data_IF_419086867222
#
_entry.id   IF_419086867222
#
_cell.length_a   1.000
_cell.length_b   1.000
_cell.length_c   1.000
_cell.angle_alpha   90.00
_cell.angle_beta   90.00
_cell.angle_gamma   90.00
#
_symmetry.space_group_name_H-M   'P 1'
#
loop_
_entity.id
_entity.type
_entity.pdbx_description
1 polymer ?
#
# COMPACT_ATOMS: atom_id res chain seq x y z
N UNK A 1 -14.44 5.78 15.60
CA UNK A 1 -13.71 5.59 15.02
C UNK A 1 -13.11 3.94 15.45
N UNK A 2 -13.54 3.08 15.43
CA UNK A 2 -13.00 1.46 15.80
C UNK A 2 -13.09 0.49 15.11
N UNK A 3 -12.01 -0.03 14.23
CA UNK A 3 -10.98 -0.96 13.97
C UNK A 3 -9.79 -0.98 14.23
N UNK A 4 -9.77 -1.83 15.79
CA UNK A 4 -8.69 -1.62 16.43
C UNK A 4 -7.34 -1.33 15.83
N UNK A 5 -6.25 -0.72 15.80
CA UNK A 5 -5.04 0.13 15.44
C UNK A 5 -4.34 -0.90 15.24
N UNK A 6 -4.41 -2.16 14.98
CA UNK A 6 -3.24 -3.01 14.39
C UNK A 6 -3.66 -3.55 13.31
N UNK A 7 -4.93 -2.93 12.33
CA UNK A 7 -5.34 -3.77 11.19
C UNK A 7 -5.06 -2.51 9.93
N UNK A 8 -4.02 -2.96 8.95
CA UNK A 8 -3.46 -2.45 7.92
C UNK A 8 -4.73 -2.57 6.68
N UNK A 9 -5.31 -1.21 6.82
CA UNK A 9 -6.40 -1.14 5.64
C UNK A 9 -5.42 -1.43 3.81
N UNK A 10 -6.11 -2.18 3.12
CA UNK A 10 -5.83 -2.12 1.97
C UNK A 10 -5.71 -1.34 1.08
N UNK A 11 -5.30 -1.36 -0.24
CA UNK A 11 -5.75 -0.79 -1.68
C UNK A 11 -6.61 -1.39 -1.87
N UNK A 12 -7.14 -2.79 -2.11
CA UNK A 12 -7.79 -4.07 -2.71
C UNK A 12 -7.98 -4.84 -2.14
N UNK A 13 -9.80 -4.76 -1.71
CA UNK A 13 -10.20 -5.85 -1.04
C UNK A 13 -11.24 -6.62 -2.07
N UNK A 14 -11.30 -8.28 -1.80
CA UNK A 14 -11.91 -8.92 -2.46
C UNK A 14 -12.86 -9.14 -1.85
N UNK A 15 -14.12 -9.25 -1.92
CA UNK A 15 -15.42 -10.24 -1.65
C UNK A 15 -16.16 -11.27 -1.91
N UNK A 16 -15.82 -12.44 -1.23
CA UNK A 16 -16.57 -13.52 -1.65
C UNK A 16 -16.73 -14.33 -0.64
N UNK A 17 -18.09 -15.49 -0.81
CA UNK A 17 -18.73 -16.00 -0.43
C UNK A 17 -18.29 -17.73 -0.17
N UNK A 18 -17.67 -17.72 -1.01
CA UNK A 18 -17.27 -19.13 -1.83
C UNK A 18 -15.84 -19.79 -1.75
N UNK A 19 -14.91 -20.75 -0.99
CA UNK A 19 -13.96 -20.77 -0.55
C UNK A 19 -12.75 -20.97 -1.89
N UNK A 20 -13.85 -21.44 -2.68
CA UNK A 20 -13.32 -22.59 -4.03
C UNK A 20 -12.51 -20.84 -4.58
N UNK A 21 -13.69 -20.04 -5.63
CA UNK A 21 -13.03 -18.81 -6.04
C UNK A 21 -12.07 -17.93 -5.43
N UNK A 22 -12.21 -18.10 -3.82
CA UNK A 22 -11.10 -17.23 -3.20
C UNK A 22 -9.50 -17.50 -3.79
N UNK A 23 -9.53 -19.10 -3.54
CA UNK A 23 -8.58 -19.64 -3.70
C UNK A 23 -7.74 -19.73 -5.19
N UNK A 24 -8.85 -19.92 -6.05
CA UNK A 24 -8.75 -19.38 -7.79
C UNK A 24 -8.01 -17.89 -7.92
N UNK A 25 -8.85 -16.84 -7.22
CA UNK A 25 -8.50 -15.51 -7.56
C UNK A 25 -6.99 -15.57 -6.83
N UNK A 26 -6.89 -16.03 -5.55
CA UNK A 26 -5.47 -16.23 -5.01
C UNK A 26 -4.09 -16.61 -6.16
N UNK A 27 -4.61 -17.62 -6.32
CA UNK A 27 -3.29 -18.53 -6.97
C UNK A 27 -3.19 -17.76 -8.38
N UNK A 28 -4.24 -17.40 -9.25
CA UNK A 28 -4.20 -16.52 -10.66
C UNK A 28 -3.52 -15.29 -10.53
N UNK A 29 -3.55 -14.18 -9.25
CA UNK A 29 -3.02 -13.49 -8.56
C UNK A 29 -1.88 -13.41 -8.00
N UNK A 30 -0.63 -14.68 -7.53
CA UNK A 30 0.18 -15.17 -7.63
C UNK A 30 1.11 -15.72 -8.52
N UNK A 31 0.51 -16.32 -9.38
CA UNK A 31 1.02 -16.33 -10.56
C UNK A 31 1.22 -15.52 -11.62
N UNK A 32 0.44 -14.23 -11.54
CA UNK A 32 -0.01 -13.67 -12.95
C UNK A 32 0.95 -11.76 -12.55
N UNK A 33 0.38 -11.92 -10.94
CA UNK A 33 0.92 -10.40 -10.84
C UNK A 33 1.20 -10.57 -9.29
N UNK A 34 2.43 -11.39 -8.41
CA UNK A 34 2.25 -11.32 -7.11
C UNK A 34 2.82 -10.00 -6.51
N UNK A 35 3.03 -8.88 -7.21
CA UNK A 35 3.74 -7.44 -6.93
C UNK A 35 1.90 -7.53 -6.03
N UNK A 36 0.98 -7.48 -6.36
CA UNK A 36 -0.20 -7.11 -6.22
C UNK A 36 -0.42 -8.03 -4.64
N UNK A 37 -0.41 -8.59 -4.59
CA UNK A 37 -0.14 -9.91 -3.10
C UNK A 37 -0.42 -8.70 -1.54
N UNK A 38 0.33 -7.96 -1.36
CA UNK A 38 0.83 -6.88 -0.41
C UNK A 38 -0.06 -5.90 -0.62
N UNK A 39 -0.83 -5.77 -1.33
CA UNK A 39 -2.12 -5.10 -1.65
C UNK A 39 -3.52 -5.31 -1.16
N UNK A 40 -3.20 -6.63 -1.03
CA UNK A 40 -4.39 -7.85 -1.10
C UNK A 40 -5.47 -7.72 0.21
N UNK A 41 -6.46 -7.88 0.63
CA UNK A 41 -7.29 -8.20 1.84
C UNK A 41 -7.97 -8.92 0.77
N UNK A 42 -8.32 -10.24 1.15
CA UNK A 42 -9.14 -11.53 0.93
C UNK A 42 -10.30 -11.60 2.39
N UNK A 43 -11.94 -11.37 1.65
CA UNK A 43 -13.16 -11.37 2.69
C UNK A 43 -13.05 -12.48 2.13
N UNK A 44 -13.22 -13.50 3.37
CA UNK A 44 -13.81 -14.52 3.15
C UNK A 44 -15.56 -14.92 3.97
N UNK A 45 -16.83 -14.81 3.82
CA UNK A 45 -17.94 -14.55 4.12
C UNK A 45 -18.30 -16.28 3.88
N UNK A 46 -17.66 -17.13 3.89
CA UNK A 46 -18.16 -18.37 4.15
C UNK A 46 -18.42 -18.90 5.43
N UNK A 47 -19.15 -19.81 6.20
CA UNK A 47 -19.56 -20.44 6.99
C UNK A 47 -18.07 -20.64 7.88
N UNK A 48 -18.28 -20.61 9.37
CA UNK A 48 -17.55 -20.18 10.38
C UNK A 48 -17.22 -22.26 10.46
N UNK A 49 -16.38 -22.63 10.03
CA UNK A 49 -15.94 -24.24 10.25
C UNK A 49 -14.74 -24.37 10.03
N UNK A 50 -14.52 -25.64 10.31
CA UNK A 50 -13.28 -26.81 9.78
C UNK A 50 -12.57 -26.29 8.19
N UNK A 51 -13.30 -26.29 7.73
CA UNK A 51 -12.58 -25.96 6.07
C UNK A 51 -12.48 -24.67 5.76
N UNK A 52 -13.34 -23.30 6.12
CA UNK A 52 -13.17 -22.04 6.52
C UNK A 52 -11.49 -22.03 6.79
N UNK A 53 -11.62 -22.07 8.13
CA UNK A 53 -10.33 -22.32 8.96
C UNK A 53 -9.27 -22.84 8.32
N UNK A 54 -9.28 -24.31 7.52
CA UNK A 54 -8.18 -24.57 6.38
C UNK A 54 -7.98 -23.90 5.79
N UNK A 55 -8.53 -23.23 5.06
CA UNK A 55 -8.38 -22.24 3.24
C UNK A 55 -7.83 -21.61 4.02
N UNK A 56 -8.29 -20.29 4.95
CA UNK A 56 -7.59 -19.27 5.36
C UNK A 56 -6.22 -19.64 6.01
N UNK A 57 -6.11 -20.81 6.34
CA UNK A 57 -4.48 -20.94 6.75
C UNK A 57 -3.41 -21.49 5.77
N UNK A 58 -4.27 -22.02 4.34
CA UNK A 58 -3.28 -22.01 3.22
C UNK A 58 -2.87 -20.98 2.29
N UNK A 59 -4.40 -20.18 2.36
CA UNK A 59 -3.92 -19.08 1.93
C UNK A 59 -2.96 -17.82 2.69
N UNK A 60 -3.12 -17.58 3.73
CA UNK A 60 -1.86 -16.97 4.79
C UNK A 60 -0.67 -17.73 4.06
N UNK A 61 -0.43 -19.16 4.98
CA UNK A 61 0.85 -19.92 4.17
C UNK A 61 1.09 -19.86 2.76
N UNK A 62 0.51 -19.52 1.63
CA UNK A 62 0.71 -19.51 0.14
C UNK A 62 1.03 -18.41 -0.12
N UNK A 63 0.59 -17.33 0.34
CA UNK A 63 0.66 -15.70 0.18
C UNK A 63 1.25 -14.74 1.25
N UNK A 64 2.29 -14.52 1.57
CA UNK A 64 3.11 -14.14 2.91
C UNK A 64 2.71 -12.85 3.11
N UNK A 65 2.57 -12.15 1.82
CA UNK A 65 2.03 -10.44 2.04
C UNK A 65 0.68 -10.43 1.77
N UNK A 66 -0.17 -11.54 1.92
CA UNK A 66 -2.03 -11.13 1.77
C UNK A 66 -2.50 -10.84 3.36
N UNK A 67 -3.03 -9.90 3.09
CA UNK A 67 -4.33 -10.37 4.82
C UNK A 67 -5.78 -11.03 4.42
N UNK A 68 -6.08 -11.38 5.17
CA UNK A 68 -7.29 -12.77 5.53
C UNK A 68 -8.23 -12.22 6.24
N UNK A 69 -9.20 -11.50 5.83
CA UNK A 69 -10.67 -11.67 6.73
C UNK A 69 -11.38 -12.13 6.31
N UNK A 70 -11.69 -13.12 7.70
CA UNK A 70 -12.52 -14.41 7.80
C UNK A 70 -13.05 -14.79 9.14
N UNK A 71 -14.36 -15.82 9.16
CA UNK A 71 -14.70 -16.12 9.94
C UNK A 71 -14.35 -17.49 10.67
N UNK A 72 -13.00 -17.10 11.30
CA UNK A 72 -12.21 -18.54 11.20
C UNK A 72 -11.57 -18.56 13.06
N UNK A 73 -11.45 -19.82 13.88
CA UNK A 73 -10.73 -19.94 15.27
C UNK A 73 -9.21 -18.87 14.86
N UNK A 74 -8.90 -17.94 15.81
CA UNK A 74 -7.60 -17.75 15.36
C UNK A 74 -6.74 -18.45 15.89
N UNK A 75 -7.05 -19.56 16.91
CA UNK A 75 -6.33 -20.35 17.44
C UNK A 75 -5.54 -21.80 16.47
N UNK A 76 -6.73 -21.92 15.82
CA UNK A 76 -5.98 -22.79 14.67
C UNK A 76 -5.07 -22.06 13.34
N UNK A 77 -4.88 -20.93 13.76
CA UNK A 77 -3.77 -19.99 12.29
C UNK A 77 -2.73 -20.25 13.37
N UNK A 78 -1.26 -20.02 12.52
CA UNK A 78 -0.20 -20.38 12.87
C UNK A 78 0.46 -18.63 13.50
N UNK A 79 1.18 -18.90 14.47
CA UNK A 79 1.31 -17.56 15.46
C UNK A 79 1.66 -16.60 14.80
N UNK A 80 2.41 -16.78 13.50
CA UNK A 80 3.55 -15.98 12.70
C UNK A 80 2.22 -15.25 11.58
N UNK A 81 1.53 -15.97 11.56
CA UNK A 81 0.53 -15.31 10.00
C UNK A 81 -1.13 -14.64 11.03
N UNK A 82 -1.16 -14.67 12.47
CA UNK A 82 -2.16 -13.75 13.31
C UNK A 82 -2.35 -12.41 12.69
N UNK A 83 -1.33 -11.61 12.85
CA UNK A 83 -1.61 -10.37 12.58
C UNK A 83 -1.82 -10.09 11.06
N UNK A 84 -1.94 -11.13 10.12
CA UNK A 84 -2.49 -10.42 8.47
C UNK A 84 -4.11 -11.04 8.69
N UNK A 85 -4.21 -11.87 9.87
CA UNK A 85 -5.45 -12.07 10.11
C UNK A 85 -6.44 -11.51 10.75
N UNK A 86 -7.58 -11.26 9.90
CA UNK A 86 -8.78 -10.19 11.04
C UNK A 86 -10.16 -11.14 10.78
N UNK A 87 -10.57 -11.56 12.21
CA UNK A 87 -11.36 -12.16 12.71
C UNK A 87 -12.98 -11.51 11.94
N UNK A 88 -13.65 -12.25 11.20
CA UNK A 88 -15.04 -11.18 10.85
C UNK A 88 -15.94 -11.50 12.65
N UNK A 89 -16.41 -10.70 13.08
CA UNK A 89 -17.60 -10.43 13.79
C UNK A 89 -18.81 -11.14 13.25
N UNK A 90 -19.48 -12.01 14.28
CA UNK A 90 -20.98 -12.74 13.73
C UNK A 90 -21.34 -12.01 12.96
N UNK A 91 -21.65 -10.77 13.95
CA UNK A 91 -22.98 -9.41 13.23
C UNK A 91 -22.65 -9.47 11.91
N UNK A 92 -21.25 -9.39 11.35
CA UNK A 92 -21.27 -9.05 9.57
C UNK A 92 -21.92 -9.92 9.10
N UNK A 93 -22.46 -11.08 9.43
CA UNK A 93 -23.30 -11.92 8.43
C UNK A 93 -24.72 -11.53 8.78
N UNK A 94 -25.06 -10.66 9.75
CA UNK A 94 -26.16 -10.33 10.17
C UNK A 94 -27.38 -8.98 10.46
N UNK A 95 -26.40 -8.19 10.17
CA UNK A 95 -26.77 -6.84 9.07
C UNK A 95 -25.82 -6.04 8.73
N UNK A 96 -26.52 -4.92 8.02
CA UNK A 96 -25.74 -4.59 6.77
C UNK A 96 -24.84 -3.44 7.27
N UNK A 97 -25.12 -2.84 8.39
CA UNK A 97 -24.31 -1.56 9.07
C UNK A 97 -23.01 -2.60 9.46
N UNK A 98 -22.84 -3.45 10.30
CA UNK A 98 -21.55 -4.08 10.75
C UNK A 98 -20.51 -4.78 9.44
N UNK A 99 -21.41 -5.29 8.53
CA UNK A 99 -20.52 -5.91 6.66
C UNK A 99 -20.20 -4.39 6.66
N UNK A 100 -20.74 -3.35 5.77
CA UNK A 100 -20.51 -2.22 5.43
C UNK A 100 -19.22 -1.56 6.41
N UNK A 101 -19.34 -1.31 7.40
CA UNK A 101 -18.23 -0.87 8.90
C UNK A 101 -17.29 -1.82 8.76
N UNK A 102 -16.99 -2.85 8.48
CA UNK A 102 -15.81 -4.29 8.72
C UNK A 102 -15.08 -4.20 6.92
N UNK A 103 -16.29 -3.65 6.22
CA UNK A 103 -15.27 -3.97 4.78
C UNK A 103 -14.89 -2.32 4.38
N UNK A 104 -15.70 -1.61 4.79
CA UNK A 104 -14.89 -0.35 4.71
C UNK A 104 -13.44 0.07 5.47
N UNK A 105 -13.96 -0.13 6.28
CA UNK A 105 -12.37 -0.34 7.75
C UNK A 105 -10.99 -1.26 7.43
N UNK A 106 -11.30 -2.24 6.04
CA UNK A 106 -10.05 -2.90 5.11
C UNK A 106 -9.53 -2.15 4.77
N UNK A 107 -10.69 -1.37 3.86
CA UNK A 107 -10.35 -0.87 2.44
C UNK A 107 -9.93 0.45 2.67
N UNK A 108 -8.50 0.99 2.10
CA UNK A 108 -8.00 1.89 1.86
C UNK A 108 -9.04 3.21 0.97
N UNK A 109 -8.66 4.57 1.75
CA UNK A 109 -9.64 5.93 0.72
C UNK A 109 -9.11 5.43 -0.78
N UNK A 110 -10.45 5.38 -1.80
CA UNK A 110 -9.96 5.60 -3.17
C UNK A 110 -9.49 4.14 -3.34
N UNK A 111 -9.47 2.85 -2.65
CA UNK A 111 -9.49 1.62 -2.99
C UNK A 111 -10.20 0.96 -3.60
N UNK A 112 -9.67 -0.16 -4.34
CA UNK A 112 -10.87 -1.26 -5.18
C UNK A 112 -11.40 -2.18 -4.32
N UNK A 113 -12.91 -2.16 -4.33
CA UNK A 113 -13.53 -2.86 -3.92
C UNK A 113 -14.24 -4.11 -5.18
N UNK A 114 -13.90 -5.00 -4.99
CA UNK A 114 -14.12 -6.39 -6.05
C UNK A 114 -14.84 -7.25 -5.00
N UNK A 115 -16.01 -7.40 -5.53
CA UNK A 115 -17.52 -8.02 -4.32
C UNK A 115 -18.10 -8.81 -5.36
N UNK A 116 -18.00 -10.26 -5.23
CA UNK A 116 -19.33 -11.33 -5.49
C UNK A 116 -20.33 -10.25 -5.54
N UNK A 117 -21.23 -11.19 -6.78
CA UNK A 117 -22.44 -9.96 -7.01
C UNK A 117 -24.04 -10.84 -6.11
N UNK A 118 -22.99 -12.36 -5.90
CA UNK A 118 -24.26 -13.27 -5.01
C UNK A 118 -23.65 -13.35 -3.83
N UNK A 119 -23.77 -12.64 -2.15
CA UNK A 119 -23.50 -13.29 -1.25
C UNK A 119 -24.21 -13.98 -0.59
N UNK A 120 -24.56 -15.35 -0.89
CA UNK A 120 -25.64 -15.83 -0.17
C UNK A 120 -25.46 -16.48 1.45
N UNK A 121 -24.05 -16.45 2.24
CA UNK A 121 -24.26 -16.23 3.28
C UNK A 121 -24.24 -14.70 4.28
N UNK A 122 -24.78 -14.09 3.17
CA UNK A 122 -25.25 -13.11 4.10
C UNK A 122 -27.32 -13.03 4.72
N UNK A 123 -27.34 -13.28 5.82
CA UNK A 123 -28.28 -13.38 6.08
C UNK A 123 -29.59 -12.27 6.04
N UNK A 124 -29.44 -11.22 5.80
CA UNK A 124 -29.97 -10.15 5.40
C UNK A 124 -30.38 -10.14 3.69
N UNK A 125 -29.72 -10.51 3.45
CA UNK A 125 -29.69 -10.51 1.58
C UNK A 125 -30.55 -11.59 1.51
N UNK A 126 -32.07 -11.60 0.91
CA UNK A 126 -32.84 -12.11 0.65
C UNK A 126 -32.13 -12.85 -0.87
N UNK A 127 -32.34 -14.64 -1.19
CA UNK A 127 -31.95 -15.18 -2.14
C UNK A 127 -32.47 -14.69 -3.75
N UNK A 128 -34.08 -14.03 -3.76
CA UNK A 128 -34.21 -13.50 -4.81
C UNK A 128 -34.01 -12.30 -5.15
N UNK A 129 -33.23 -11.55 -4.00
CA UNK A 129 -32.41 -10.66 -4.36
C UNK A 129 -31.28 -10.60 -4.24
N UNK A 130 -30.51 -11.04 -4.35
CA UNK A 130 -29.20 -11.34 -4.62
C UNK A 130 -27.94 -10.34 -5.12
N UNK A 131 -28.84 -9.38 -5.64
CA UNK A 131 -28.24 -8.60 -6.63
C UNK A 131 -28.46 -6.82 -5.50
N UNK A 132 -29.10 -6.90 -4.47
CA UNK A 132 -29.05 -6.26 -3.02
C UNK A 132 -27.53 -6.24 -2.83
N UNK A 133 -27.16 -6.79 -2.70
CA UNK A 133 -24.92 -6.76 -2.56
C UNK A 133 -24.51 -5.89 -3.20
N UNK A 134 -24.95 -5.05 -4.55
CA UNK A 134 -24.18 -3.58 -5.01
C UNK A 134 -24.83 -2.36 -4.50
N UNK A 135 -26.02 -2.40 -3.74
CA UNK A 135 -26.24 -1.38 -2.70
C UNK A 135 -25.41 -1.77 -1.51
N UNK A 136 -24.60 -3.05 -0.83
CA UNK A 136 -23.54 -2.80 0.01
C UNK A 136 -23.11 -2.16 -0.36
N UNK A 137 -22.27 -2.15 -1.72
CA UNK A 137 -20.80 -2.05 -1.93
C UNK A 137 -21.01 -0.77 -2.46
N UNK A 138 -21.92 0.32 -2.96
CA UNK A 138 -22.25 1.93 -2.64
C UNK A 138 -22.55 2.82 -1.29
N UNK A 139 -23.04 1.70 -0.50
CA UNK A 139 -22.82 2.26 0.90
C UNK A 139 -21.76 2.80 1.54
N UNK A 140 -21.03 1.06 1.20
CA UNK A 140 -19.48 1.16 1.76
C UNK A 140 -18.91 2.10 0.64
N UNK A 141 -19.29 2.85 -0.33
CA UNK A 141 -18.22 3.96 -1.41
C UNK A 141 -18.71 5.21 -0.53
N UNK A 142 -20.11 5.43 -0.07
CA UNK A 142 -20.88 6.46 0.48
C UNK A 142 -19.90 6.54 2.06
N UNK A 143 -19.47 5.51 2.45
CA UNK A 143 -18.54 5.94 3.73
C UNK A 143 -17.42 6.90 3.32
N UNK A 144 -17.05 6.68 2.28
CA UNK A 144 -15.63 7.51 1.90
C UNK A 144 -15.99 8.41 1.53
N UNK A 145 -15.94 9.74 2.39
CA UNK A 145 -16.48 11.21 1.50
C UNK A 145 -15.34 11.89 0.55
N UNK A 146 -14.05 12.13 0.78
CA UNK A 146 -13.84 12.64 -0.49
C UNK A 146 -13.03 11.48 -0.82
N UNK A 147 -12.24 10.81 -1.08
CA UNK A 147 -11.85 9.67 -1.68
C UNK A 147 -12.79 8.49 -2.10
N UNK A 148 -13.93 8.06 -2.38
CA UNK A 148 -14.61 7.13 -2.46
C UNK A 148 -14.23 5.89 -3.27
N UNK A 149 -14.20 4.85 -2.66
CA UNK A 149 -13.64 3.48 -3.72
C UNK A 149 -13.87 2.78 -4.80
N UNK A 150 -13.10 2.60 -5.89
CA UNK A 150 -13.86 1.64 -6.78
C UNK A 150 -14.56 0.94 -6.57
N UNK A 151 -15.76 0.49 -6.98
CA UNK A 151 -16.38 -0.97 -7.04
C UNK A 151 -16.12 -1.64 -8.24
N UNK A 152 -16.02 -3.33 -8.30
CA UNK A 152 -16.11 -4.01 -8.94
C UNK A 152 -16.91 -5.18 -8.86
N UNK A 153 -17.63 -5.69 -9.63
CA UNK A 153 -18.45 -6.80 -9.12
C UNK A 153 -18.15 -8.46 -9.92
N UNK A 154 -17.95 -9.81 -9.49
CA UNK A 154 -17.74 -10.49 -9.53
C UNK A 154 -19.30 -11.74 -10.16
N UNK A 155 -19.02 -12.22 -11.43
CA UNK A 155 -20.34 -12.78 -11.45
C UNK A 155 -20.41 -14.07 -11.92
N UNK A 156 -21.54 -15.20 -11.73
CA UNK A 156 -21.20 -16.14 -12.84
C UNK A 156 -22.13 -16.12 -14.29
N UNK A 157 -23.17 -15.19 -13.84
CA UNK A 157 -23.93 -15.05 -15.46
C UNK A 157 -23.52 -14.25 -16.44
N UNK A 158 -23.58 -14.42 -17.32
CA UNK A 158 -23.41 -13.84 -19.03
C UNK A 158 -24.56 -13.23 -19.41
N UNK A 159 -24.02 -11.58 -19.45
CA UNK A 159 -25.52 -10.86 -20.39
C UNK A 159 -26.29 -10.17 -18.93
N UNK A 160 -25.20 -9.56 -18.26
CA UNK A 160 -25.45 -9.01 -17.16
C UNK A 160 -26.55 -7.57 -17.43
N UNK A 161 -26.09 -7.15 -18.80
CA UNK A 161 -26.84 -5.90 -19.10
C UNK A 161 -28.65 -6.30 -19.36
N UNK A 162 -28.90 -7.24 -19.43
CA UNK A 162 -30.05 -8.16 -19.36
C UNK A 162 -30.72 -8.34 -18.27
N UNK A 163 -30.15 -8.72 -17.18
CA UNK A 163 -30.59 -9.31 -16.23
C UNK A 163 -30.41 -8.20 -15.07
N UNK A 164 -30.12 -7.07 -14.96
CA UNK A 164 -30.15 -5.81 -14.22
C UNK A 164 -32.05 -4.89 -14.78
N UNK A 165 -32.62 -4.17 -13.50
CA UNK A 165 -33.59 -3.54 -14.02
C UNK A 165 -33.38 -2.18 -14.02
N UNK A 166 -34.02 -0.89 -14.43
CA UNK A 166 -33.38 -0.07 -14.56
C UNK A 166 -33.15 0.71 -13.37
N UNK A 167 -34.19 0.19 -12.20
CA UNK A 167 -33.29 0.59 -10.92
C UNK A 167 -31.89 0.40 -10.41
N UNK A 168 -31.28 -0.44 -11.12
CA UNK A 168 -30.00 -0.37 -10.55
C UNK A 168 -28.87 0.69 -11.39
N UNK A 169 -29.21 1.22 -12.80
CA UNK A 169 -28.64 2.05 -13.38
C UNK A 169 -29.16 3.71 -12.66
N UNK A 170 -30.37 3.45 -12.14
CA UNK A 170 -30.57 5.46 -11.07
C UNK A 170 -29.91 5.24 -10.34
N UNK A 171 -29.30 4.49 -9.58
CA UNK A 171 -28.36 4.40 -8.31
C UNK A 171 -27.07 4.00 -8.83
N UNK A 172 -26.76 4.39 -9.85
CA UNK A 172 -25.06 4.70 -10.67
C UNK A 172 -24.51 3.51 -10.62
N UNK A 173 -25.44 2.54 -10.90
CA UNK A 173 -24.75 1.44 -11.27
C UNK A 173 -24.44 0.64 -12.47
N UNK A 174 -23.17 0.37 -13.23
CA UNK A 174 -22.39 0.46 -14.48
C UNK A 174 -22.69 -1.21 -14.99
N UNK A 175 -23.27 -1.69 -15.55
CA UNK A 175 -22.53 -3.22 -16.10
C UNK A 175 -21.43 -3.05 -16.56
N UNK A 176 -20.43 -2.39 -16.72
CA UNK A 176 -19.36 -2.40 -17.36
C UNK A 176 -18.19 -2.49 -16.25
N UNK A 177 -18.94 -2.77 -14.79
CA UNK A 177 -18.23 -3.15 -13.51
C UNK A 177 -18.39 -4.05 -13.15
N UNK A 178 -19.28 -5.24 -13.59
CA UNK A 178 -19.19 -6.41 -13.59
C UNK A 178 -18.01 -7.75 -14.51
N UNK A 179 -17.54 -8.26 -14.03
CA UNK A 179 -16.61 -9.03 -14.55
C UNK A 179 -17.10 -10.78 -14.47
N UNK A 180 -17.10 -11.20 -15.22
CA UNK A 180 -17.31 -12.91 -15.46
C UNK A 180 -16.45 -13.87 -14.95
N UNK A 181 -17.17 -14.45 -13.95
CA UNK A 181 -16.15 -15.39 -12.75
C UNK A 181 -15.59 -16.75 -14.18
N UNK A 182 -16.00 -17.23 -15.16
CA UNK A 182 -15.31 -17.64 -16.01
C UNK A 182 -13.99 -17.25 -17.19
N UNK A 183 -13.93 -15.57 -17.12
CA UNK A 183 -13.47 -14.82 -17.68
C UNK A 183 -11.87 -14.07 -16.63
N UNK A 184 -12.37 -14.50 -15.03
CA UNK A 184 -11.31 -13.58 -14.54
C UNK A 184 -10.08 -13.82 -15.29
N UNK A 185 -8.70 -14.84 -15.22
CA UNK A 185 -7.66 -14.69 -15.59
C UNK A 185 -7.48 -13.69 -17.08
N UNK A 186 -8.27 -13.76 -17.53
CA UNK A 186 -7.99 -13.07 -18.77
C UNK A 186 -8.73 -10.87 -18.23
N UNK A 187 -9.45 -11.25 -17.54
CA UNK A 187 -9.77 -9.64 -17.21
C UNK A 187 -9.43 -8.86 -15.87
N UNK A 188 -9.22 -9.74 -14.72
CA UNK A 188 -8.84 -9.41 -13.32
C UNK A 188 -7.62 -8.72 -13.62
N UNK A 189 -6.78 -9.64 -13.69
CA UNK A 189 -5.42 -8.63 -13.56
C UNK A 189 -4.98 -7.95 -14.41
N UNK A 190 -4.92 -7.39 -15.25
CA UNK A 190 -5.38 -6.01 -16.18
C UNK A 190 -5.95 -4.99 -15.65
N UNK A 191 -7.31 -5.54 -14.96
CA UNK A 191 -8.34 -4.44 -14.43
C UNK A 191 -7.17 -3.90 -12.73
N UNK A 192 -6.74 -5.10 -12.19
CA UNK A 192 -5.80 -4.97 -10.99
C UNK A 192 -5.09 -3.78 -11.01
N UNK A 193 -4.10 -4.07 -12.05
CA UNK A 193 -2.27 -3.35 -12.70
C UNK A 193 -3.00 -2.07 -13.22
N UNK A 194 -3.56 -2.02 -13.78
CA UNK A 194 -4.47 -0.51 -14.34
C UNK A 194 -4.79 0.27 -13.33
N UNK A 195 -5.92 -0.38 -12.43
CA UNK A 195 -6.12 0.11 -10.81
C UNK A 195 -5.01 0.90 -10.25
N UNK A 196 -3.87 0.23 -9.88
CA UNK A 196 -2.77 0.55 -9.09
C UNK A 196 -2.38 1.50 -9.75
N UNK A 197 -1.83 1.26 -10.97
CA UNK A 197 -1.26 1.80 -11.48
C UNK A 197 -1.78 3.53 -11.62
N UNK A 198 -2.92 3.79 -11.65
CA UNK A 198 -3.45 4.63 -11.40
C UNK A 198 -3.73 5.68 -10.43
N UNK A 199 -4.01 4.85 -9.17
CA UNK A 199 -4.43 5.16 -7.94
C UNK A 199 -3.23 5.36 -6.87
N UNK A 200 -2.81 4.25 -7.03
CA UNK A 200 -1.68 3.86 -6.16
C UNK A 200 -0.16 3.98 -6.60
N UNK A 201 0.16 5.10 -7.43
CA UNK A 201 1.16 4.76 -8.08
C UNK A 201 2.72 4.86 -7.63
N UNK A 202 2.65 5.29 -6.15
CA UNK A 202 3.78 5.89 -5.70
C UNK A 202 4.06 4.52 -4.74
N UNK A 203 5.39 4.17 -4.90
CA UNK A 203 6.02 3.34 -3.89
C UNK A 203 7.33 3.83 -2.69
N UNK A 204 6.67 3.88 -1.36
CA UNK A 204 7.34 4.53 -0.33
C UNK A 204 7.84 3.43 0.40
N UNK A 205 8.98 3.45 0.49
CA UNK A 205 9.98 2.05 1.22
C UNK A 205 10.52 3.20 2.76
N UNK A 206 10.59 2.69 3.93
CA UNK A 206 10.69 2.69 4.70
C UNK A 206 11.56 1.86 6.02
N UNK A 207 12.17 1.95 6.56
CA UNK A 207 12.51 0.88 7.51
C UNK A 207 11.56 -0.18 8.29
N UNK A 208 11.52 -1.17 8.14
CA UNK A 208 10.71 -2.07 8.66
C UNK A 208 11.17 -2.64 10.00
N UNK A 209 10.39 -3.07 11.26
CA UNK A 209 10.74 -3.34 12.26
C UNK A 209 11.84 -4.56 12.82
N UNK A 210 12.04 -5.04 11.81
CA UNK A 210 13.19 -6.28 11.64
C UNK A 210 14.59 -5.89 10.74
N UNK A 211 14.89 -4.28 10.57
CA UNK A 211 15.43 -4.08 9.76
C UNK A 211 15.48 -4.31 8.16
N UNK A 212 14.43 -4.81 7.73
CA UNK A 212 14.49 -5.20 6.41
C UNK A 212 13.60 -3.90 5.89
N UNK A 213 13.59 -3.56 5.14
CA UNK A 213 12.80 -2.00 4.31
C UNK A 213 11.63 -2.58 4.18
N UNK A 214 10.47 -1.68 4.63
CA UNK A 214 8.68 -1.87 4.64
C UNK A 214 8.46 -1.07 3.18
N UNK A 215 7.80 -2.00 2.31
CA UNK A 215 7.05 -1.00 1.24
C UNK A 215 5.40 -0.28 1.63
N UNK A 216 5.12 0.49 1.02
CA UNK A 216 3.91 0.84 1.20
C UNK A 216 3.84 1.54 -0.25
N UNK A 217 2.39 1.02 -0.88
CA UNK A 217 1.75 1.82 -1.61
C UNK A 217 1.32 3.25 -1.44
N UNK A 218 1.56 4.31 -2.23
CA UNK A 218 0.69 5.72 -1.79
C UNK A 218 0.04 5.86 -3.11
N UNK A 219 -1.09 6.84 -2.97
CA UNK A 219 -1.97 7.76 -3.98
C UNK A 219 -1.13 9.22 -3.76
N UNK A 220 -1.00 9.57 -5.25
CA UNK A 220 -0.25 11.10 -5.54
C UNK A 220 -1.34 12.21 -5.02
N UNK A 221 -2.89 11.34 -4.45
CA UNK A 221 -3.44 12.45 -4.21
C UNK A 221 -3.25 13.32 -2.49
N UNK A 222 -2.85 14.57 -2.69
CA UNK A 222 -2.24 15.35 -1.78
C UNK A 222 -3.73 15.52 -0.32
N UNK A 223 -4.94 14.74 -0.56
CA UNK A 223 -5.97 14.48 -0.02
C UNK A 223 -5.92 13.29 0.91
N UNK A 224 -4.96 12.59 0.36
CA UNK A 224 -4.88 10.97 1.38
C UNK A 224 -4.18 11.07 2.39
N UNK A 225 -4.76 10.70 4.00
CA UNK A 225 -4.37 11.07 5.17
C UNK A 225 -2.74 10.28 5.27
N UNK A 226 -2.34 9.66 4.67
CA UNK A 226 -1.18 8.90 4.82
C UNK A 226 -0.38 9.23 3.87
N UNK A 227 0.45 10.47 4.13
CA UNK A 227 1.22 10.86 3.47
C UNK A 227 2.93 10.71 4.21
N UNK A 228 3.55 10.35 3.41
CA UNK A 228 4.99 9.75 4.39
C UNK A 228 5.63 11.03 5.28
N UNK A 229 5.32 12.29 5.13
CA UNK A 229 5.75 13.50 5.45
C UNK A 229 5.25 13.92 6.85
N UNK A 230 3.87 12.98 7.33
CA UNK A 230 3.31 13.54 8.56
C UNK A 230 3.69 12.19 9.48
N UNK A 231 4.60 11.29 9.30
CA UNK A 231 5.21 10.29 10.42
C UNK A 231 6.39 10.22 10.61
N UNK A 232 7.20 10.44 8.99
CA UNK A 232 8.44 10.23 8.86
C UNK A 232 9.69 11.95 9.37
N UNK A 233 10.46 11.54 9.82
CA UNK A 233 11.41 13.04 9.73
C UNK A 233 11.83 13.27 8.44
N UNK A 234 12.25 12.69 7.85
CA UNK A 234 12.67 13.14 6.31
C UNK A 234 12.31 11.67 5.40
N UNK A 235 12.23 12.90 4.26
CA UNK A 235 11.39 11.67 2.83
C UNK A 235 12.32 12.63 1.72
N UNK A 236 12.75 11.38 1.00
CA UNK A 236 13.51 11.46 -0.63
C UNK A 236 12.26 11.08 -1.42
N UNK A 237 11.53 12.52 -2.08
CA UNK A 237 9.91 11.82 -3.02
C UNK A 237 11.01 12.40 -4.38
N UNK A 238 10.52 11.11 -5.35
CA UNK A 238 10.42 11.66 -6.51
C UNK A 238 9.29 11.48 -7.33
N UNK A 239 8.86 13.08 -7.87
CA UNK A 239 7.53 12.79 -8.37
C UNK A 239 7.46 12.27 -9.79
N UNK A 240 6.57 12.60 -10.25
CA UNK A 240 6.03 11.66 -11.95
C UNK A 240 6.41 12.45 -12.94
N UNK A 241 7.02 13.97 -12.49
CA UNK A 241 7.73 15.04 -13.49
C UNK A 241 8.88 15.32 -13.28
N UNK A 242 10.19 13.82 -12.58
CA UNK A 242 11.21 13.76 -12.45
C UNK A 242 11.64 14.79 -11.63
N UNK A 243 10.59 15.79 -10.77
CA UNK A 243 11.20 16.68 -9.84
C UNK A 243 11.95 15.50 -8.77
N UNK A 244 12.84 15.52 -8.08
CA UNK A 244 13.01 15.50 -6.47
C UNK A 244 13.06 16.17 -5.05
N UNK A 245 12.68 15.59 -4.28
CA UNK A 245 12.44 17.02 -3.27
C UNK A 245 13.10 16.30 -1.79
N UNK A 246 13.38 16.66 -0.96
CA UNK A 246 13.54 16.66 0.30
C UNK A 246 12.33 17.18 1.21
N UNK A 247 11.60 16.35 2.03
CA UNK A 247 10.75 16.80 2.87
C UNK A 247 10.85 16.09 3.67
N UNK A 248 10.27 16.84 4.94
CA UNK A 248 10.40 16.47 6.56
C UNK A 248 10.61 17.33 7.44
N UNK A 249 9.84 17.64 8.75
CA UNK A 249 10.30 18.37 9.89
C UNK A 249 11.73 18.54 10.46
N UNK A 250 12.70 17.49 10.13
CA UNK A 250 14.09 18.02 10.16
C UNK A 250 14.96 18.95 9.02
N UNK A 251 14.25 19.34 8.24
CA UNK A 251 14.72 20.57 7.23
C UNK A 251 14.45 21.66 7.40
N UNK A 252 15.81 22.30 7.28
CA UNK A 252 15.58 23.77 7.76
C UNK A 252 15.44 24.48 6.28
N UNK A 253 14.21 25.47 6.53
CA UNK A 253 13.57 26.17 4.81
C UNK A 253 13.48 27.42 5.70
N UNK A 254 13.88 28.48 4.59
CA UNK A 254 13.40 29.75 5.11
C UNK A 254 11.88 30.00 4.54
N UNK A 255 11.45 29.08 3.90
CA UNK A 255 9.59 28.96 3.69
C UNK A 255 8.98 28.54 4.21
N UNK A 256 9.60 27.99 5.60
CA UNK A 256 8.78 27.41 6.54
C UNK A 256 7.77 25.99 6.11
N UNK A 257 8.33 25.97 4.70
CA UNK A 257 7.38 24.37 4.08
C UNK A 257 7.97 23.05 3.87
N UNK A 258 9.14 22.88 4.75
CA UNK A 258 9.99 21.66 5.25
C UNK A 258 9.84 21.10 3.94
N UNK A 259 10.91 21.93 3.18
CA UNK A 259 10.71 21.11 1.47
C UNK A 259 12.11 21.70 0.83
N UNK A 260 12.54 20.79 0.72
CA UNK A 260 13.83 21.29 -0.23
C UNK A 260 13.91 21.01 -1.95
N UNK A 261 13.87 21.60 -3.05
CA UNK A 261 14.10 20.81 -4.13
C UNK A 261 15.67 20.83 -4.42
N UNK A 262 15.44 19.36 -4.91
CA UNK A 262 16.59 18.65 -5.28
C UNK A 262 16.76 18.34 -6.72
N UNK A 263 17.89 19.53 -7.37
CA UNK A 263 18.12 19.02 -8.55
C UNK A 263 19.00 17.91 -9.02
N UNK A 264 18.52 17.00 -10.38
CA UNK A 264 18.97 15.63 -10.61
C UNK A 264 20.50 15.86 -10.72
N UNK A 265 20.46 16.92 -11.30
CA UNK A 265 22.15 17.02 -12.13
C UNK A 265 23.38 17.42 -11.02
N UNK A 266 22.67 17.69 -9.90
CA UNK A 266 23.48 17.95 -8.61
C UNK A 266 24.29 17.28 -7.80
N UNK A 267 25.40 17.27 -7.38
CA UNK A 267 26.38 16.37 -6.57
C UNK A 267 25.44 16.13 -5.05
N UNK A 268 24.78 17.65 -4.26
CA UNK A 268 23.52 17.85 -3.59
C UNK A 268 22.52 16.32 -3.71
N UNK A 269 22.22 16.28 -4.79
CA UNK A 269 21.18 15.22 -5.44
C UNK A 269 22.25 13.93 -5.08
N UNK A 270 22.60 13.86 -5.89
CA UNK A 270 23.75 12.29 -5.96
C UNK A 270 23.87 12.19 -4.46
N UNK A 271 24.46 12.58 -3.52
CA UNK A 271 24.44 12.22 -2.14
C UNK A 271 23.65 11.82 -1.26
N UNK A 272 22.43 12.70 -1.08
CA UNK A 272 21.30 12.45 -0.65
C UNK A 272 20.46 11.56 -0.96
N UNK A 273 20.71 11.17 -2.37
CA UNK A 273 20.02 9.69 -3.28
C UNK A 273 21.03 8.77 -2.05
N UNK A 274 21.97 9.00 -2.38
CA UNK A 274 23.03 7.72 -1.83
C UNK A 274 22.87 7.81 -0.24
N UNK A 275 22.79 8.41 0.31
CA UNK A 275 22.76 8.58 1.72
C UNK A 275 21.23 7.61 2.50
N UNK A 276 20.14 8.06 1.68
CA UNK A 276 19.16 7.43 1.63
C UNK A 276 18.59 6.09 1.56
N UNK A 277 19.63 5.83 -0.19
CA UNK A 277 19.80 4.80 -0.22
C UNK A 277 20.14 3.41 0.80
N UNK A 278 21.68 3.88 0.87
CA UNK A 278 22.63 3.55 1.87
C UNK A 278 21.34 2.73 3.20
N UNK A 279 21.36 3.76 3.88
CA UNK A 279 19.91 3.67 5.22
C UNK A 279 18.68 2.97 4.85
N UNK A 280 18.37 3.16 3.87
CA UNK A 280 17.08 2.06 3.74
C UNK A 280 17.75 0.73 2.94
N UNK A 281 18.58 0.16 2.87
CA UNK A 281 19.55 -1.18 2.39
C UNK A 281 20.39 -1.24 3.97
N UNK A 282 20.07 -0.92 5.19
CA UNK A 282 21.14 -1.26 6.14
C UNK A 282 22.59 -1.31 6.10
N UNK A 283 22.63 -0.33 5.00
CA UNK A 283 24.33 -0.48 4.49
C UNK A 283 25.44 0.25 5.60
N UNK A 284 26.44 0.79 5.57
CA UNK A 284 27.46 1.73 6.09
C UNK A 284 27.55 2.76 6.07
N UNK A 285 27.09 3.21 5.16
CA UNK A 285 26.67 4.75 4.28
C UNK A 285 27.57 4.54 3.00
N UNK A 286 27.80 5.85 2.84
CA UNK A 286 28.70 6.77 1.98
C UNK A 286 30.12 6.81 2.34
N UNK A 287 30.84 6.44 1.42
CA UNK A 287 32.04 6.24 1.58
C UNK A 287 33.02 7.69 1.51
N UNK A 288 34.00 8.24 2.55
CA UNK A 288 34.64 9.49 2.83
C UNK A 288 34.99 10.49 1.24
N UNK A 289 35.92 9.14 0.93
CA UNK A 289 37.02 8.97 -0.49
C UNK A 289 35.87 9.05 -1.48
N UNK A 290 35.04 8.66 -1.79
CA UNK A 290 33.82 8.14 -3.07
C UNK A 290 33.27 9.21 -3.00
N UNK A 291 32.58 10.19 -1.65
CA UNK A 291 32.05 11.76 -1.95
C UNK A 291 33.50 12.76 -2.42
N UNK A 292 34.14 12.82 -1.89
CA UNK A 292 35.49 13.42 -2.50
C UNK A 292 35.24 13.87 -3.51
N UNK A 293 36.26 12.27 -4.36
CA UNK A 293 36.08 12.13 -5.24
C UNK A 293 35.12 12.31 -6.62
N UNK A 294 34.41 13.00 -6.57
CA UNK A 294 33.07 12.98 -7.03
C UNK A 294 32.60 14.91 -7.06
N UNK A 295 33.64 15.56 -6.18
CA UNK A 295 33.42 16.83 -5.61
C UNK A 295 34.99 17.69 -5.97
N UNK A 296 36.16 16.97 -5.73
CA UNK A 296 37.22 17.37 -6.07
C UNK A 296 37.80 17.86 -7.73
N UNK A 297 38.76 18.56 -7.70
CA UNK A 297 39.38 18.71 -8.90
C UNK A 297 40.24 16.92 -9.65
N UNK A 298 40.35 16.58 -10.52
CA UNK A 298 40.91 15.81 -11.20
C UNK A 298 42.18 15.14 -10.60
N UNK A 299 42.88 15.84 -10.29
CA UNK A 299 44.08 15.88 -10.28
C UNK A 299 44.56 16.11 -8.40
N UNK A 300 43.48 16.26 -7.74
CA UNK A 300 43.26 16.63 -6.37
C UNK A 300 43.85 15.45 -5.56
N UNK A 301 44.99 15.61 -4.68
CA UNK A 301 45.87 14.53 -3.69
C UNK A 301 44.48 14.19 -2.39
N UNK A 302 44.53 13.39 -1.55
CA UNK A 302 44.11 12.71 -0.76
C UNK A 302 43.61 13.80 0.20
N UNK A 303 44.46 14.83 0.43
CA UNK A 303 43.93 15.12 1.75
C UNK A 303 43.00 16.49 1.54
N UNK A 304 42.88 16.97 0.01
CA UNK A 304 41.79 17.27 -0.74
C UNK A 304 40.28 17.09 -1.46
N UNK A 305 40.33 16.01 -1.49
CA UNK A 305 39.21 14.82 -1.75
C UNK A 305 38.72 14.81 -0.46
N UNK A 306 39.55 14.63 0.86
CA UNK A 306 38.68 14.16 2.19
C UNK A 306 38.28 15.88 2.69
N UNK A 307 39.07 16.82 2.17
CA UNK A 307 38.47 18.21 2.23
C UNK A 307 37.12 18.84 1.65
N UNK A 308 37.71 18.50 0.39
CA UNK A 308 35.91 18.52 -0.09
C UNK A 308 34.77 18.09 0.17
N UNK A 309 34.83 16.63 0.83
CA UNK A 309 34.24 15.74 1.07
C UNK A 309 33.38 16.52 2.72
N UNK A 310 34.29 17.11 3.12
CA UNK A 310 33.58 17.59 4.50
C UNK A 310 33.10 18.59 4.39
N UNK A 311 33.53 19.72 3.33
CA UNK A 311 32.67 21.01 3.13
C UNK A 311 31.52 20.68 2.79
N UNK A 312 31.36 19.88 1.87
CA UNK A 312 29.92 19.10 1.24
C UNK A 312 29.12 18.95 2.23
N UNK A 313 29.22 17.99 2.84
CA UNK A 313 28.43 17.37 3.93
C UNK A 313 28.15 18.28 4.94
N UNK A 314 29.06 19.02 5.09
CA UNK A 314 28.94 20.10 6.33
C UNK A 314 28.03 21.17 5.22
N UNK A 315 27.44 21.93 4.16
CA UNK A 315 26.83 21.95 3.50
C UNK A 315 25.43 21.90 3.84
N UNK A 316 25.64 19.92 3.59
CA UNK A 316 24.43 19.20 4.03
C UNK A 316 23.31 19.53 5.39
N UNK A 317 24.17 19.25 6.23
CA UNK A 317 24.35 19.73 7.53
C UNK A 317 23.48 20.70 8.01
N UNK A 318 23.73 21.72 7.21
CA UNK A 318 23.44 22.88 7.42
C UNK A 318 22.28 23.34 7.04
N UNK A 319 21.19 22.13 6.15
CA UNK A 319 19.82 22.14 5.52
C UNK A 319 19.44 21.60 6.40
N UNK A 320 20.02 21.40 8.00
CA UNK A 320 18.89 20.36 8.80
C UNK A 320 18.79 21.20 10.15
N UNK A 321 17.75 20.69 11.00
CA UNK A 321 17.56 21.73 12.25
C UNK A 321 18.39 20.84 13.04
N UNK A 322 18.54 19.62 13.04
CA UNK A 322 19.61 18.79 13.49
C UNK A 322 20.42 18.27 13.00
N UNK A 323 21.62 18.98 13.09
CA UNK A 323 23.08 18.16 12.32
C UNK A 323 23.38 16.92 12.81
N UNK A 324 22.96 16.13 13.59
CA UNK A 324 23.51 14.88 13.47
C UNK A 324 22.88 14.13 13.02
N UNK A 325 21.72 14.58 12.33
CA UNK A 325 21.44 13.43 11.60
C UNK A 325 22.27 12.63 10.44
N UNK A 326 23.03 13.72 9.91
CA UNK A 326 24.50 13.44 9.25
C UNK A 326 25.42 12.68 9.98
N UNK A 327 25.90 11.40 10.25
CA UNK A 327 26.71 11.11 11.33
C UNK A 327 28.45 11.00 10.23
N UNK A 328 29.46 10.80 11.21
CA UNK A 328 30.50 10.70 10.29
C UNK A 328 31.46 9.51 10.92
N UNK A 329 31.73 7.89 11.00
CA UNK A 329 31.91 7.06 11.25
C UNK A 329 33.01 5.67 10.31
N UNK A 330 33.87 5.40 10.92
CA UNK A 330 34.43 4.30 10.18
C UNK A 330 35.02 4.65 8.87
N UNK A 331 34.65 6.13 8.36
CA UNK A 331 35.28 6.54 7.10
C UNK A 331 34.15 6.80 5.86
N UNK A 332 32.87 6.79 6.77
CA UNK A 332 31.32 6.44 5.55
C UNK A 332 30.83 8.35 6.67
N UNK A 333 29.78 8.14 5.52
CA UNK A 333 28.60 9.24 5.94
C UNK A 333 27.03 8.75 5.95
N UNK A 334 26.74 9.03 6.83
CA UNK A 334 25.51 7.71 6.81
C UNK A 334 24.30 8.82 7.73
N UNK A 335 22.91 8.64 7.68
CA UNK A 335 21.94 8.19 8.50
C UNK A 335 21.39 8.29 9.57
N UNK A 336 21.65 8.92 11.19
CA UNK A 336 21.47 8.16 12.05
C UNK A 336 20.07 7.36 12.17
N UNK A 337 20.26 6.38 12.86
CA UNK A 337 19.42 5.36 13.21
C UNK A 337 18.11 5.74 14.17
N UNK A 338 18.32 6.57 15.03
CA UNK A 338 16.86 7.33 15.73
C UNK A 338 16.06 8.17 14.91
N UNK A 339 16.16 7.92 13.90
CA UNK A 339 15.06 8.66 12.93
C UNK A 339 14.34 8.17 11.59
N UNK A 340 13.23 8.42 11.85
CA UNK A 340 12.34 7.55 10.59
C UNK A 340 12.72 8.28 9.08
N UNK A 341 13.30 7.51 8.59
CA UNK A 341 13.34 8.42 6.72
C UNK A 341 12.92 7.42 5.62
N UNK A 342 11.98 7.46 4.71
CA UNK A 342 12.06 7.34 3.50
C UNK A 342 12.08 7.88 2.33
N UNK A 343 12.05 6.98 1.40
CA UNK A 343 11.74 7.46 0.01
C UNK A 343 10.78 7.04 -0.86
N UNK A 344 10.32 7.83 -1.73
CA UNK A 344 9.08 7.45 -2.22
C UNK A 344 9.64 8.18 -3.50
N UNK A 345 9.14 6.68 -4.60
CA UNK A 345 9.34 6.78 -5.67
C UNK A 345 8.03 6.67 -6.69
N UNK A 346 7.81 6.66 -8.24
CA UNK A 346 7.09 6.27 -8.79
C UNK A 346 7.31 5.17 -9.14
N UNK A 347 6.30 3.92 -9.20
CA UNK A 347 6.31 2.12 -9.39
C UNK A 347 6.52 2.44 -10.70
N UNK A 348 7.41 1.67 -11.08
CA UNK A 348 8.35 1.58 -12.67
C UNK A 348 8.01 0.16 -12.79
N UNK A 349 7.56 -0.98 -12.40
CA UNK A 349 6.81 -1.78 -12.63
C UNK A 349 6.07 -2.47 -13.90
#
# INVERSE_FOLDING_TARGET
MNLDEGTQRKPIVVVEDHLYHIGEILQMLLSDAPEIAAQLCLVCLDRPGPDTDAAAADWLAQAPDVTVAAAVNPGVIPAADRERLVTLPPACFEDTPTYCRTVAGLLRPGGLLLQDIQLGTLRFLPDERWWESIYLANTIRGMFATLPPHCRFMSNKSGFEATFGADLFEVGFDPREVLAKHRLPELLVPVLQRFRRRTFPLLCRLPGPDGWPQELWLNDDPREPLQPQTFCDLVLWHDRRRQTKLLGTRLKTRSGKNELLLKRDTKEFETWQGLVTAFLDAGPGLPVREVGRRLAPEDAGNAEISNAAARHIHALRARLNDPTLIQTEDHHYRLGTRWTIAEVKPYSG
#
